data_IF_688828264900
#
_entry.id   IF_688828264900
#
_cell.length_a   1.000
_cell.length_b   1.000
_cell.length_c   1.000
_cell.angle_alpha   90.00
_cell.angle_beta   90.00
_cell.angle_gamma   90.00
#
_symmetry.space_group_name_H-M   'P 1'
#
loop_
_entity.id
_entity.type
_entity.pdbx_description
1 polymer ?
#
# COMPACT_ATOMS: atom_id res chain seq x y z
N UNK A 1 11.68 3.01 35.40
CA UNK A 1 11.63 1.86 34.52
C UNK A 1 11.33 2.04 33.60
N UNK A 2 11.77 1.75 32.33
CA UNK A 2 10.84 2.00 31.25
C UNK A 2 9.59 1.06 30.53
N UNK A 3 8.83 1.55 30.35
CA UNK A 3 7.51 1.21 30.17
C UNK A 3 7.11 1.52 28.76
N UNK A 4 6.48 -0.08 28.20
CA UNK A 4 6.37 0.42 26.85
C UNK A 4 4.91 1.52 26.63
N UNK A 5 4.90 1.81 25.43
CA UNK A 5 3.50 2.81 25.07
C UNK A 5 2.40 1.74 24.27
N UNK A 6 1.48 2.47 24.95
CA UNK A 6 0.09 1.37 24.09
C UNK A 6 0.41 1.11 22.80
N UNK A 7 0.77 1.38 21.81
CA UNK A 7 0.87 1.28 20.60
C UNK A 7 2.16 -0.03 20.43
N UNK A 8 3.14 0.32 21.29
CA UNK A 8 4.13 -0.96 21.35
C UNK A 8 3.38 -2.27 21.98
N UNK A 9 2.55 -2.11 23.16
CA UNK A 9 1.86 -3.30 23.58
C UNK A 9 0.99 -3.94 22.59
N UNK A 10 0.21 -2.94 21.61
CA UNK A 10 -0.47 -3.30 21.01
C UNK A 10 -0.20 -4.27 19.68
N UNK A 11 0.91 -4.00 19.18
CA UNK A 11 1.98 -4.23 18.03
C UNK A 11 2.60 -5.79 18.74
N UNK A 12 2.75 -5.67 19.73
CA UNK A 12 3.17 -7.01 20.17
C UNK A 12 2.21 -8.60 20.47
N UNK A 13 0.82 -7.76 21.06
CA UNK A 13 -0.25 -8.16 21.45
C UNK A 13 -0.73 -9.17 19.60
N UNK A 14 -0.98 -7.98 18.31
CA UNK A 14 -1.24 -8.29 17.50
C UNK A 14 -0.19 -9.70 16.75
N UNK A 15 1.18 -9.38 16.46
CA UNK A 15 2.13 -10.43 16.33
C UNK A 15 2.25 -11.52 17.40
N UNK A 16 1.90 -11.73 18.62
CA UNK A 16 1.78 -12.60 19.15
C UNK A 16 0.61 -13.78 19.09
N UNK A 17 -0.99 -12.84 18.43
CA UNK A 17 -1.85 -13.53 17.46
C UNK A 17 -1.78 -13.93 16.50
N UNK A 18 -1.17 -13.37 15.43
CA UNK A 18 -0.74 -13.73 14.21
C UNK A 18 0.00 -14.96 14.28
N UNK A 19 1.18 -15.29 15.16
CA UNK A 19 1.96 -16.55 15.61
C UNK A 19 1.03 -17.69 15.99
N UNK A 20 0.40 -17.37 16.97
CA UNK A 20 -0.86 -18.23 17.61
C UNK A 20 -2.00 -18.66 16.57
N UNK A 21 -2.56 -18.14 15.84
CA UNK A 21 -3.16 -18.31 14.20
C UNK A 21 -2.77 -19.16 13.24
N UNK A 22 -1.16 -19.23 12.88
CA UNK A 22 -0.29 -19.61 12.35
C UNK A 22 -0.47 -18.97 10.67
N UNK A 23 -0.74 -17.88 10.62
CA UNK A 23 -1.47 -17.16 8.95
C UNK A 23 0.10 -17.45 8.44
N UNK A 24 -0.45 -17.09 7.01
CA UNK A 24 1.55 -17.59 5.96
C UNK A 24 1.22 -16.05 5.79
N UNK A 25 0.87 -15.34 5.69
CA UNK A 25 0.85 -13.97 5.31
C UNK A 25 0.11 -13.17 6.18
N UNK A 26 1.05 -11.75 6.46
CA UNK A 26 0.90 -10.60 7.25
C UNK A 26 0.90 -9.84 6.69
N UNK A 27 -0.52 -8.44 6.57
CA UNK A 27 -0.10 -7.03 6.36
C UNK A 27 0.06 -6.27 7.19
N UNK A 28 1.25 -5.04 7.30
CA UNK A 28 1.60 -4.52 8.71
C UNK A 28 1.17 -3.59 8.30
N UNK A 29 0.40 -2.32 8.56
CA UNK A 29 0.58 -0.86 8.38
C UNK A 29 1.41 -0.38 9.43
N UNK A 30 2.68 0.66 9.23
CA UNK A 30 3.24 1.53 10.18
C UNK A 30 1.98 2.43 10.74
N UNK A 31 2.53 2.62 12.27
CA UNK A 31 1.44 3.44 12.85
C UNK A 31 2.01 4.74 12.68
N UNK A 32 3.10 5.42 12.55
CA UNK A 32 3.40 6.75 12.51
C UNK A 32 5.02 6.43 11.52
N UNK A 33 5.57 6.96 10.35
CA UNK A 33 6.71 7.10 10.05
C UNK A 33 6.65 5.61 9.37
N UNK A 34 8.20 4.96 10.40
CA UNK A 34 8.39 3.38 9.43
C UNK A 34 9.13 3.09 10.47
N UNK A 35 10.82 4.19 10.06
CA UNK A 35 12.04 3.87 10.78
C UNK A 35 12.20 2.91 12.11
N UNK A 36 11.20 3.96 12.85
CA UNK A 36 11.38 3.65 14.29
C UNK A 36 9.62 3.24 14.96
N UNK A 37 8.90 3.23 13.44
CA UNK A 37 7.80 2.45 14.69
C UNK A 37 7.64 1.07 15.10
N UNK A 38 7.16 0.78 15.97
CA UNK A 38 6.93 -0.24 16.95
C UNK A 38 6.99 -1.55 15.94
N UNK A 39 6.21 -1.56 14.74
CA UNK A 39 6.23 -2.58 13.68
C UNK A 39 7.28 -2.86 12.72
N UNK A 40 8.56 -2.53 12.93
CA UNK A 40 9.98 -2.00 12.15
C UNK A 40 10.21 -3.00 12.59
N UNK A 41 9.70 -4.21 13.31
CA UNK A 41 10.72 -5.27 14.30
C UNK A 41 10.23 -6.74 12.61
N UNK A 42 10.02 -6.23 12.23
CA UNK A 42 9.69 -7.45 10.94
C UNK A 42 10.43 -7.58 9.88
N UNK A 43 10.96 -8.71 9.21
CA UNK A 43 11.35 -8.35 7.99
C UNK A 43 10.92 -8.97 6.90
N UNK A 44 10.28 -7.90 6.64
CA UNK A 44 9.37 -8.19 5.07
C UNK A 44 9.72 -8.71 4.07
N UNK A 45 9.04 -9.03 3.00
CA UNK A 45 9.13 -9.88 1.79
C UNK A 45 8.62 -8.95 1.18
N UNK A 46 7.50 -7.89 1.26
CA UNK A 46 7.66 -7.04 0.20
C UNK A 46 7.28 -5.78 1.00
N UNK A 47 8.02 -5.06 1.46
CA UNK A 47 7.60 -3.37 1.58
C UNK A 47 6.83 -2.68 0.96
N UNK A 48 6.11 -1.81 1.24
CA UNK A 48 5.35 -0.85 1.00
C UNK A 48 5.05 0.59 0.60
N UNK A 49 5.34 1.89 0.08
CA UNK A 49 5.58 2.86 -0.22
C UNK A 49 4.51 3.70 -0.34
N UNK A 50 3.20 3.89 0.56
CA UNK A 50 2.28 4.96 -0.22
C UNK A 50 2.44 6.06 -0.25
N UNK A 51 1.85 7.01 -1.10
CA UNK A 51 1.93 8.52 -1.54
C UNK A 51 2.45 9.13 -0.54
N UNK A 52 3.68 9.97 -0.55
CA UNK A 52 4.19 10.87 0.66
C UNK A 52 3.59 12.06 0.69
N UNK A 53 2.64 12.65 1.43
CA UNK A 53 2.86 14.03 1.88
C UNK A 53 3.15 14.37 3.32
N UNK A 54 2.96 15.68 3.34
CA UNK A 54 3.52 16.55 4.48
C UNK A 54 2.06 16.23 5.79
N UNK A 55 2.74 14.70 6.00
CA UNK A 55 1.85 14.36 7.45
C UNK A 55 2.77 14.62 8.32
N UNK A 56 1.83 14.69 9.74
CA UNK A 56 2.67 14.44 10.78
C UNK A 56 4.00 15.42 11.02
N UNK A 57 4.16 16.98 10.14
CA UNK A 57 5.50 17.18 9.95
C UNK A 57 6.32 17.73 11.28
N UNK A 58 5.84 17.91 12.36
CA UNK A 58 5.62 17.69 13.66
C UNK A 58 6.92 16.76 14.03
N UNK A 59 6.55 15.90 13.81
CA UNK A 59 7.78 14.20 14.09
C UNK A 59 8.47 13.97 13.45
N UNK A 60 7.65 13.52 12.15
CA UNK A 60 8.61 13.04 11.16
C UNK A 60 9.49 14.44 10.08
N UNK A 61 8.79 15.47 9.97
CA UNK A 61 9.98 16.66 9.75
C UNK A 61 9.60 17.66 8.94
N UNK A 62 9.80 18.53 8.41
CA UNK A 62 9.44 19.71 7.60
C UNK A 62 9.36 19.66 6.09
N UNK A 63 9.71 18.74 5.92
CA UNK A 63 10.32 18.47 4.37
C UNK A 63 9.71 16.62 3.74
N UNK A 64 8.99 17.20 2.07
CA UNK A 64 9.11 15.46 1.95
C UNK A 64 10.73 14.89 2.05
N UNK A 65 11.67 14.96 1.97
CA UNK A 65 12.79 14.51 1.98
C UNK A 65 12.87 14.00 3.20
N UNK A 66 12.88 14.40 4.64
CA UNK A 66 12.70 14.20 5.92
C UNK A 66 11.64 12.99 6.23
N UNK A 67 10.46 13.11 5.59
CA UNK A 67 9.37 12.30 6.07
C UNK A 67 9.48 11.18 5.11
N UNK A 68 10.06 10.81 3.86
CA UNK A 68 10.79 9.56 3.39
C UNK A 68 12.10 9.16 3.77
N UNK A 69 12.58 10.03 4.59
CA UNK A 69 13.83 9.31 5.11
C UNK A 69 13.30 8.42 6.49
N UNK A 70 12.11 8.81 6.89
CA UNK A 70 11.51 7.99 8.16
C UNK A 70 10.55 6.98 7.50
N UNK A 71 9.81 7.44 6.48
CA UNK A 71 9.10 5.96 6.04
C UNK A 71 10.14 5.16 5.21
N UNK A 72 11.27 5.43 4.66
CA UNK A 72 11.45 4.65 3.51
C UNK A 72 12.61 3.44 4.84
N UNK A 73 12.30 3.51 6.31
CA UNK A 73 13.27 3.05 7.49
C UNK A 73 12.29 1.69 7.13
N UNK A 74 11.46 1.18 6.56
CA UNK A 74 11.00 -0.21 6.22
C UNK A 74 11.53 -0.62 5.45
N UNK A 75 12.29 -0.56 4.08
CA UNK A 75 12.99 -0.81 3.08
C UNK A 75 14.19 -1.92 4.32
N UNK A 76 13.72 -3.04 4.04
CA UNK A 76 15.07 -3.99 4.40
C UNK A 76 15.58 -5.24 3.39
N UNK A 77 16.57 -5.68 4.09
CA UNK A 77 17.52 -6.14 2.95
C UNK A 77 16.82 -7.55 2.60
N UNK A 78 16.61 -8.09 1.36
CA UNK A 78 15.96 -9.12 0.62
C UNK A 78 14.70 -8.91 0.29
N UNK A 79 13.91 -7.57 0.72
CA UNK A 79 12.79 -7.56 0.30
C UNK A 79 12.68 -7.16 -0.89
N UNK A 80 11.30 -6.86 -1.88
CA UNK A 80 10.83 -6.29 -2.61
C UNK A 80 10.35 -5.26 -2.20
N UNK A 81 10.69 -3.51 -2.59
CA UNK A 81 10.37 -2.17 -2.16
C UNK A 81 8.96 -1.98 -3.66
N UNK A 82 7.63 -1.66 -3.44
CA UNK A 82 6.70 -1.04 -4.29
C UNK A 82 6.42 0.36 -3.59
N UNK A 83 6.21 0.92 -4.64
CA UNK A 83 5.91 2.61 -4.16
C UNK A 83 5.05 2.91 -5.18
N UNK A 84 4.19 3.64 -4.73
CA UNK A 84 3.23 4.57 -4.94
C UNK A 84 4.19 6.02 -6.17
N UNK A 85 3.49 6.71 -7.29
CA UNK A 85 4.25 7.46 -7.31
C UNK A 85 4.13 8.52 -6.40
N UNK A 86 5.69 8.65 -6.00
CA UNK A 86 5.99 10.10 -5.47
C UNK A 86 6.60 11.78 -6.04
N UNK A 87 6.71 12.49 -5.33
CA UNK A 87 7.44 13.40 -5.49
C UNK A 87 8.24 13.33 -5.74
N UNK A 88 9.63 14.35 -6.49
CA UNK A 88 10.63 14.28 -7.12
C UNK A 88 11.81 13.54 -5.79
N UNK A 89 11.62 14.72 -4.43
CA UNK A 89 12.47 14.84 -3.36
C UNK A 89 12.33 13.46 -3.07
N UNK A 90 11.19 12.92 -2.51
CA UNK A 90 10.55 11.69 -2.07
C UNK A 90 10.96 10.24 -2.92
N UNK A 91 10.71 10.54 -3.83
CA UNK A 91 11.49 9.49 -4.72
C UNK A 91 12.59 9.04 -4.90
N UNK A 92 13.75 10.18 -4.84
CA UNK A 92 15.17 10.25 -4.90
C UNK A 92 15.98 9.45 -3.83
N UNK A 93 14.83 9.65 -2.58
CA UNK A 93 15.20 8.80 -1.01
C UNK A 93 14.76 7.54 -1.04
N UNK A 94 13.73 7.05 -1.41
CA UNK A 94 12.72 6.08 -1.66
C UNK A 94 14.49 4.55 -2.55
N UNK A 95 14.43 5.75 -3.56
CA UNK A 95 15.31 4.97 -4.80
C UNK A 95 16.81 4.75 -4.17
N UNK A 96 16.93 5.99 -3.29
CA UNK A 96 18.59 5.60 -2.73
C UNK A 96 18.76 4.93 -1.84
N UNK A 97 17.37 4.29 -1.07
CA UNK A 97 17.58 3.50 -0.28
C UNK A 97 17.52 2.08 -0.85
N UNK A 98 16.65 1.78 -1.60
CA UNK A 98 16.48 0.70 -2.51
C UNK A 98 18.05 -0.12 -3.08
N UNK A 99 18.72 0.90 -3.80
CA UNK A 99 19.80 0.73 -4.33
C UNK A 99 21.52 0.16 -3.42
N UNK A 100 21.01 1.24 -1.88
CA UNK A 100 22.10 0.66 -1.07
C UNK A 100 21.65 -0.21 -0.44
N UNK A 101 20.56 -1.05 -0.40
CA UNK A 101 20.35 -2.35 0.48
C UNK A 101 20.51 -3.29 -0.75
N UNK A 102 20.66 -2.50 -2.25
CA UNK A 102 20.40 -3.77 -2.95
C UNK A 102 19.15 -4.73 -3.56
N UNK A 103 18.02 -4.17 -3.09
CA UNK A 103 16.59 -4.44 -3.24
C UNK A 103 15.72 -3.96 -4.60
N UNK A 104 14.94 -4.73 -5.40
CA UNK A 104 14.47 -4.42 -6.22
C UNK A 104 13.30 -3.09 -5.55
N UNK A 105 13.17 -2.32 -6.89
CA UNK A 105 12.14 -1.40 -6.61
C UNK A 105 11.32 -1.26 -8.04
N UNK A 106 10.07 -1.22 -7.27
CA UNK A 106 9.01 -0.82 -8.18
C UNK A 106 7.79 0.30 -8.22
N UNK A 107 7.85 0.63 -9.18
CA UNK A 107 7.48 2.07 -8.85
C UNK A 107 5.88 2.26 -9.77
N UNK A 108 4.68 2.80 -9.35
CA UNK A 108 3.40 3.14 -9.52
C UNK A 108 3.37 3.87 -10.60
N UNK A 109 2.99 4.03 -11.82
CA UNK A 109 3.30 5.03 -12.95
C UNK A 109 4.50 4.77 -13.90
N UNK A 110 4.88 4.03 -13.62
CA UNK A 110 6.23 3.75 -14.67
C UNK A 110 6.04 1.69 -14.94
N UNK A 111 6.57 1.12 -13.51
CA UNK A 111 6.36 -0.33 -13.75
C UNK A 111 5.14 -0.98 -13.81
N UNK A 112 4.17 -0.03 -12.96
CA UNK A 112 2.88 -0.74 -13.14
C UNK A 112 2.50 0.65 -13.61
N UNK A 113 0.93 0.32 -14.74
CA UNK A 113 0.28 1.43 -15.37
C UNK A 113 -1.00 1.38 -15.19
N UNK A 114 -1.83 2.48 -14.88
CA UNK A 114 -3.47 2.99 -14.65
C UNK A 114 -3.94 3.44 -15.59
N UNK A 115 -4.59 3.10 -15.94
CA UNK A 115 -5.73 4.32 -16.96
C UNK A 115 -7.01 3.67 -16.39
N UNK A 116 -7.67 4.91 -15.90
CA UNK A 116 -9.27 5.26 -15.66
C UNK A 116 -9.74 4.80 -16.83
N UNK A 117 -11.07 4.47 -16.50
CA UNK A 117 -12.07 4.47 -17.77
C UNK A 117 -13.38 4.66 -17.86
N UNK A 118 -13.51 4.52 -16.21
CA UNK A 118 -15.36 5.18 -16.10
C UNK A 118 -14.98 5.39 -14.38
N UNK A 119 -16.23 6.67 -14.16
CA UNK A 119 -15.72 6.60 -12.54
C UNK A 119 -17.68 6.80 -12.66
N UNK A 120 -18.06 6.63 -11.56
CA UNK A 120 -19.58 7.14 -11.21
C UNK A 120 -19.59 7.79 -9.37
N UNK A 121 -20.75 7.83 -9.19
CA UNK A 121 -21.07 7.83 -6.86
C UNK A 121 -20.83 6.21 -6.75
N UNK A 122 -21.06 5.21 -7.34
CA UNK A 122 -20.80 4.09 -6.62
C UNK A 122 -19.28 3.87 -6.65
N UNK A 123 -18.94 3.89 -8.30
CA UNK A 123 -17.36 2.43 -8.34
C UNK A 123 -16.67 3.65 -9.18
N UNK A 124 -15.02 3.14 -9.61
CA UNK A 124 -14.39 3.49 -10.12
C UNK A 124 -14.10 1.94 -11.00
N UNK A 125 -13.90 2.39 -12.41
CA UNK A 125 -13.65 1.25 -13.30
C UNK A 125 -12.26 1.58 -13.72
N UNK A 126 -11.21 1.04 -13.38
CA UNK A 126 -10.22 1.08 -14.56
C UNK A 126 -9.16 0.01 -14.76
N UNK A 127 -7.97 -0.01 -15.41
CA UNK A 127 -7.32 -1.11 -15.84
C UNK A 127 -6.15 -0.73 -15.31
N UNK A 128 -5.21 -1.60 -14.90
CA UNK A 128 -3.98 -1.90 -14.79
C UNK A 128 -2.82 -2.52 -15.45
N UNK A 129 -1.63 -2.50 -16.04
CA UNK A 129 -0.78 -2.98 -16.44
C UNK A 129 0.48 -3.32 -15.53
N UNK A 130 0.08 -4.60 -14.91
CA UNK A 130 1.12 -5.14 -13.85
C UNK A 130 2.22 -5.63 -14.20
N UNK A 131 3.44 -6.47 -13.68
CA UNK A 131 4.35 -6.78 -14.02
C UNK A 131 4.06 -8.53 -14.27
N UNK A 132 2.84 -9.39 -14.00
CA UNK A 132 2.66 -10.06 -14.44
C UNK A 132 1.40 -10.79 -14.92
N UNK A 133 0.70 -9.82 -14.96
CA UNK A 133 -1.03 -9.61 -15.66
C UNK A 133 -1.15 -8.30 -16.01
N UNK A 134 -2.19 -8.27 -17.09
CA UNK A 134 -3.18 -7.21 -17.35
C UNK A 134 -4.51 -7.73 -17.04
N UNK A 135 -4.78 -6.27 -16.06
CA UNK A 135 -6.19 -6.21 -14.91
C UNK A 135 -7.51 -5.75 -16.06
N UNK A 136 -7.81 -5.51 -16.63
CA UNK A 136 -8.55 -5.07 -17.59
C UNK A 136 -10.03 -4.72 -16.68
N UNK A 137 -10.84 -3.73 -16.85
CA UNK A 137 -12.17 -3.46 -16.12
C UNK A 137 -11.96 -3.76 -14.59
N UNK A 138 -10.78 -3.70 -14.34
CA UNK A 138 -11.42 -3.55 -12.62
C UNK A 138 -12.01 -3.00 -11.99
N UNK A 139 -13.31 -3.13 -10.85
CA UNK A 139 -14.08 -2.50 -10.58
C UNK A 139 -13.98 -2.44 -9.04
N UNK A 140 -13.80 -0.58 -8.21
CA UNK A 140 -13.92 -0.51 -7.00
C UNK A 140 -14.48 0.09 -6.64
N UNK A 141 -15.72 -0.14 -5.20
CA UNK A 141 -16.18 0.55 -4.69
C UNK A 141 -16.07 1.24 -3.82
N UNK A 142 -14.24 1.94 -3.57
CA UNK A 142 -13.91 2.38 -2.86
C UNK A 142 -13.66 3.79 -3.85
N UNK A 143 -14.40 5.02 -3.65
CA UNK A 143 -14.46 6.37 -4.84
C UNK A 143 -12.77 6.92 -4.69
N UNK A 144 -12.55 7.38 -5.67
CA UNK A 144 -11.87 8.59 -5.58
C UNK A 144 -10.69 8.36 -6.43
N UNK A 145 -9.80 8.90 -7.07
CA UNK A 145 -8.40 8.65 -7.70
C UNK A 145 -7.46 8.36 -7.01
N UNK A 146 -7.43 8.27 -5.23
CA UNK A 146 -6.60 7.92 -5.00
C UNK A 146 -6.62 6.22 -4.55
N UNK A 147 -7.71 6.01 -4.66
CA UNK A 147 -8.40 4.49 -4.28
C UNK A 147 -7.86 3.19 -5.74
N UNK A 148 -7.60 4.35 -6.62
CA UNK A 148 -7.52 3.72 -8.07
C UNK A 148 -5.85 3.50 -8.02
N UNK A 149 -4.69 4.31 -7.41
CA UNK A 149 -3.44 4.45 -7.06
C UNK A 149 -2.90 3.06 -5.91
N UNK A 150 -4.36 3.29 -5.17
CA UNK A 150 -3.66 2.12 -3.74
C UNK A 150 -3.45 0.81 -4.63
N UNK A 151 -5.12 0.93 -5.20
CA UNK A 151 -5.68 -0.62 -5.79
C UNK A 151 -4.33 -0.90 -6.80
N UNK A 152 -3.85 0.07 -7.79
CA UNK A 152 -2.13 -0.65 -8.69
C UNK A 152 -0.99 -0.81 -7.88
N UNK A 153 -1.10 -0.27 -6.10
CA UNK A 153 0.02 -0.52 -5.15
C UNK A 153 0.23 -1.85 -5.14
N UNK A 154 -1.22 -2.12 -4.49
CA UNK A 154 -1.97 -3.33 -4.00
C UNK A 154 -1.55 -4.72 -4.65
N UNK A 155 -1.49 -4.16 -6.09
CA UNK A 155 -1.00 -5.12 -7.08
C UNK A 155 0.28 -5.61 -7.12
N UNK A 156 0.78 -4.44 -7.10
CA UNK A 156 2.48 -4.26 -7.17
C UNK A 156 2.94 -5.72 -6.11
N UNK A 157 2.27 -5.11 -4.89
CA UNK A 157 2.73 -5.90 -3.59
C UNK A 157 2.12 -7.49 -3.84
N UNK A 158 1.74 -7.73 -4.50
CA UNK A 158 0.58 -9.14 -4.88
C UNK A 158 1.61 -9.48 -5.81
N UNK A 159 1.84 -9.25 -6.79
CA UNK A 159 2.63 -9.43 -8.15
C UNK A 159 4.27 -9.95 -7.10
N UNK A 160 4.79 -9.18 -6.35
CA UNK A 160 5.68 -9.29 -5.84
C UNK A 160 6.27 -9.99 -4.72
N UNK A 161 5.42 -10.22 -4.16
CA UNK A 161 4.64 -11.77 -3.33
C UNK A 161 5.09 -12.79 -3.37
N UNK A 162 4.08 -12.79 -5.06
CA UNK A 162 4.11 -14.33 -5.66
C UNK A 162 5.41 -14.28 -6.23
N UNK A 163 6.63 -13.87 -6.70
CA UNK A 163 7.71 -13.29 -7.58
C UNK A 163 8.74 -14.23 -6.25
N UNK A 164 8.45 -13.39 -5.04
CA UNK A 164 9.35 -13.91 -3.96
C UNK A 164 8.76 -14.94 -3.26
N UNK A 165 7.67 -15.55 -3.12
CA UNK A 165 7.75 -17.11 -2.84
C UNK A 165 7.78 -17.86 -3.80
N UNK A 166 8.09 -17.90 -5.18
CA UNK A 166 7.40 -19.24 -5.89
C UNK A 166 8.98 -19.07 -6.75
N UNK A 167 9.19 -20.03 -6.70
CA UNK A 167 10.95 -20.56 -7.48
C UNK A 167 10.02 -20.47 -8.99
N UNK A 168 10.18 -19.47 -9.69
CA UNK A 168 9.95 -19.53 -11.05
C UNK A 168 8.42 -18.34 -11.72
N UNK A 169 8.50 -18.62 -12.75
CA UNK A 169 7.10 -17.72 -13.55
C UNK A 169 6.11 -18.04 -13.15
N UNK A 170 4.32 -17.55 -12.80
CA UNK A 170 3.47 -17.76 -12.95
C UNK A 170 2.83 -18.40 -14.70
N UNK A 171 3.08 -20.28 -14.10
CA UNK A 171 2.39 -20.36 -15.18
C UNK A 171 1.17 -19.76 -16.24
N UNK A 172 1.63 -20.02 -17.18
CA UNK A 172 0.59 -19.49 -18.54
C UNK A 172 -0.89 -19.56 -18.09
N UNK A 173 -0.73 -21.34 -17.74
CA UNK A 173 -2.23 -21.63 -17.44
C UNK A 173 -2.85 -21.25 -15.79
N UNK A 174 -2.05 -20.75 -15.05
CA UNK A 174 -3.13 -20.08 -14.04
C UNK A 174 -2.71 -18.75 -13.85
N UNK A 175 -2.14 -17.97 -14.92
CA UNK A 175 -2.31 -16.02 -15.19
C UNK A 175 -3.89 -16.51 -15.23
N UNK A 176 -4.73 -16.52 -15.09
CA UNK A 176 -6.36 -16.16 -15.73
C UNK A 176 -6.88 -16.41 -14.06
N UNK A 177 -6.69 -17.24 -13.49
CA UNK A 177 -6.97 -17.32 -11.92
C UNK A 177 -6.28 -16.56 -11.13
N UNK A 178 -4.56 -16.22 -11.40
CA UNK A 178 -4.30 -15.26 -10.28
C UNK A 178 -5.24 -13.55 -11.19
N UNK A 179 -5.27 -13.48 -11.79
CA UNK A 179 -5.42 -12.11 -12.38
C UNK A 179 -7.30 -12.08 -11.59
N UNK A 180 -8.15 -12.74 -11.90
CA UNK A 180 -9.22 -12.98 -11.64
C UNK A 180 -9.33 -12.67 -9.86
N UNK A 181 -8.57 -13.81 -9.21
CA UNK A 181 -8.67 -13.56 -7.61
C UNK A 181 -8.22 -12.27 -7.67
N UNK A 182 -7.20 -11.59 -7.66
CA UNK A 182 -6.27 -9.78 -7.35
C UNK A 182 -8.17 -8.84 -7.94
N UNK A 183 -8.22 -8.86 -9.34
CA UNK A 183 -9.80 -8.06 -9.65
C UNK A 183 -11.11 -8.11 -8.51
N UNK A 184 -11.49 -9.78 -8.10
CA UNK A 184 -12.53 -10.18 -7.13
C UNK A 184 -12.02 -9.59 -5.52
N UNK A 185 -10.88 -9.49 -5.28
CA UNK A 185 -9.83 -9.02 -4.00
C UNK A 185 -10.43 -7.42 -4.24
N UNK A 186 -9.82 -6.49 -5.72
CA UNK A 186 -10.35 -5.37 -5.31
C UNK A 186 -11.35 -4.91 -5.13
N UNK A 187 -12.86 -5.65 -5.94
CA UNK A 187 -14.14 -5.66 -6.30
C UNK A 187 -14.89 -5.72 -4.72
N UNK A 188 -14.31 -6.83 -3.93
CA UNK A 188 -14.72 -6.60 -2.22
C UNK A 188 -13.79 -5.84 -0.66
N UNK A 189 -13.15 -5.19 -1.85
CA UNK A 189 -12.16 -4.73 -0.58
C UNK A 189 -13.28 -3.80 -0.15
N UNK A 190 -13.38 -3.09 1.04
CA UNK A 190 -14.37 -2.07 1.71
C UNK A 190 -12.93 -1.19 2.83
N UNK A 191 -12.93 -0.21 3.14
CA UNK A 191 -12.14 0.60 3.70
C UNK A 191 -13.26 1.70 4.65
N UNK A 192 -14.39 1.33 5.67
CA UNK A 192 -14.82 2.41 6.14
C UNK A 192 -14.04 3.39 6.62
N UNK A 193 -15.45 4.83 6.69
CA UNK A 193 -14.53 6.22 7.12
C UNK A 193 -13.71 6.89 5.24
N UNK A 194 -14.17 5.77 4.50
CA UNK A 194 -13.47 7.06 3.44
C UNK A 194 -14.39 6.74 2.11
N UNK A 195 -14.88 8.14 1.85
CA UNK A 195 -15.71 8.90 1.47
C UNK A 195 -16.82 7.42 1.08
N UNK A 196 -17.21 7.10 2.17
CA UNK A 196 -18.20 5.95 2.54
C UNK A 196 -19.39 6.76 2.46
N UNK A 197 -20.77 5.90 1.67
CA UNK A 197 -21.90 6.77 1.55
C UNK A 197 -22.51 5.63 2.39
N UNK A 198 -23.22 6.05 3.42
CA UNK A 198 -23.92 5.61 4.70
C UNK A 198 -25.24 5.75 4.54
N UNK A 199 -25.55 6.43 4.10
CA UNK A 199 -27.24 7.20 3.29
C UNK A 199 -27.63 7.59 2.15
N UNK A 200 -28.26 7.62 1.28
CA UNK A 200 -28.68 7.59 -0.12
C UNK A 200 -30.00 8.72 -0.03
N UNK A 201 -31.14 8.72 1.14
CA UNK A 201 -31.96 9.77 1.41
C UNK A 201 -31.56 9.87 2.53
N UNK A 202 -31.75 11.21 3.96
CA UNK A 202 -30.61 12.10 2.68
C UNK A 202 -29.11 11.79 2.65
N UNK A 203 -28.71 11.85 1.43
CA UNK A 203 -27.23 11.57 1.16
C UNK A 203 -26.39 12.28 1.88
N UNK A 204 -25.79 11.25 2.54
CA UNK A 204 -25.07 11.30 3.96
C UNK A 204 -23.53 10.55 3.53
N UNK A 205 -22.32 11.19 3.25
CA UNK A 205 -21.07 11.01 3.01
C UNK A 205 -20.33 10.71 4.68
N UNK A 206 -19.60 9.43 4.78
CA UNK A 206 -18.48 9.76 5.72
C UNK A 206 -17.10 9.74 5.27
N UNK A 207 -16.01 10.65 5.50
CA UNK A 207 -14.91 10.59 5.52
C UNK A 207 -14.28 11.27 6.43
N UNK A 208 -12.88 10.45 6.36
CA UNK A 208 -11.69 10.46 7.58
C UNK A 208 -10.56 11.56 6.94
N UNK A 209 -10.60 12.15 5.80
CA UNK A 209 -9.67 13.00 4.86
C UNK A 209 -9.52 14.59 6.49
N UNK A 210 -7.89 14.42 6.63
CA UNK A 210 -7.88 15.16 7.79
C UNK A 210 -6.61 15.98 7.55
N UNK A 211 -6.49 16.32 6.30
CA UNK A 211 -5.48 16.53 5.13
C UNK A 211 -5.65 17.42 3.81
N UNK A 212 -5.68 18.50 3.99
CA UNK A 212 -6.26 19.71 2.61
C UNK A 212 -5.79 19.26 1.24
N UNK A 213 -4.86 18.43 0.97
CA UNK A 213 -4.18 17.60 -0.32
C UNK A 213 -5.88 15.83 -0.87
N UNK A 214 -6.03 15.95 0.54
CA UNK A 214 -7.35 14.93 0.31
C UNK A 214 -8.09 15.34 0.05
N UNK A 215 -8.77 16.58 0.28
CA UNK A 215 -10.17 17.29 0.25
C UNK A 215 -10.24 17.92 -0.96
N UNK A 216 -9.64 18.18 -2.46
CA UNK A 216 -9.45 18.40 -3.30
C UNK A 216 -9.61 17.56 -4.36
#
# INVERSE_FOLDING_TARGET
>A
GFSPTLFEIYTLLAFNYFRAKKINYGVIEAGLGGRLDATNIVEPLVSVISPISYDHTHILGKSLKKIAIEKSGIIKKGCVSVSASQEDSALKVIKKQCKTLGVEFILVGKDIKVKEIYHDSDKEIFDVQGMIGDYKHCVSHLLGRHQIANAACAIGVVESLERTVRTGAVRKSERPRFVNGIKKGIEETENPGRCEIIARSPYIILDGAQYLPLLE
#
